data_IF_978155422607
#
_entry.id   IF_978155422607
#
_cell.length_a   1.000
_cell.length_b   1.000
_cell.length_c   1.000
_cell.angle_alpha   90.00
_cell.angle_beta   90.00
_cell.angle_gamma   90.00
#
_symmetry.space_group_name_H-M   'P 1'
#
loop_
_entity.id
_entity.type
_entity.pdbx_description
1 polymer ?
#
# COMPACT_ATOMS: atom_id res chain seq x y z
N UNK A 1 16.78 -18.79 -67.23
CA UNK A 1 15.60 -18.82 -66.20
C UNK A 1 15.74 -19.03 -64.64
N UNK A 2 15.79 -17.40 -64.33
CA UNK A 2 15.59 -17.26 -62.79
C UNK A 2 14.57 -17.37 -61.96
N UNK A 3 14.72 -18.45 -61.07
CA UNK A 3 13.86 -18.87 -59.94
C UNK A 3 13.92 -18.11 -58.88
N UNK A 4 13.33 -17.00 -58.22
CA UNK A 4 13.22 -16.36 -57.24
C UNK A 4 12.69 -16.73 -56.43
N UNK A 5 13.18 -17.05 -55.58
CA UNK A 5 12.56 -18.01 -53.59
C UNK A 5 12.33 -16.91 -53.15
N UNK A 6 11.05 -16.64 -52.62
CA UNK A 6 10.50 -15.98 -51.65
C UNK A 6 10.15 -16.89 -50.45
N UNK A 7 11.02 -16.11 -49.44
CA UNK A 7 11.40 -16.40 -47.92
C UNK A 7 10.35 -15.57 -47.24
N UNK A 8 9.35 -16.37 -46.62
CA UNK A 8 8.76 -15.61 -45.67
C UNK A 8 9.14 -15.46 -44.48
N UNK A 9 9.32 -14.32 -43.72
CA UNK A 9 10.09 -14.42 -42.66
C UNK A 9 9.06 -14.37 -41.85
N UNK A 10 8.29 -15.60 -41.45
CA UNK A 10 7.39 -15.46 -40.28
C UNK A 10 8.07 -14.82 -38.76
N UNK A 11 7.88 -13.33 -38.49
CA UNK A 11 8.13 -12.94 -37.30
C UNK A 11 7.51 -13.66 -35.78
N UNK A 12 8.00 -14.41 -35.53
CA UNK A 12 7.16 -14.88 -34.19
C UNK A 12 6.55 -13.65 -33.47
N UNK A 13 4.99 -13.31 -33.22
CA UNK A 13 4.56 -12.74 -32.24
C UNK A 13 5.01 -12.77 -31.23
N UNK A 14 5.20 -11.98 -29.98
CA UNK A 14 5.80 -12.53 -28.76
C UNK A 14 4.17 -12.26 -28.46
N UNK A 15 3.56 -12.93 -27.92
CA UNK A 15 2.28 -13.09 -27.10
C UNK A 15 2.98 -12.90 -25.82
N UNK A 16 2.35 -11.63 -25.50
CA UNK A 16 2.83 -11.32 -23.92
C UNK A 16 1.98 -11.97 -23.15
N UNK A 17 2.22 -12.87 -22.67
CA UNK A 17 1.19 -13.43 -21.66
C UNK A 17 1.04 -12.38 -20.39
N UNK A 18 -0.60 -12.25 -20.50
CA UNK A 18 -0.93 -10.95 -19.22
C UNK A 18 -0.13 -11.57 -17.94
N UNK A 19 0.46 -10.98 -17.34
CA UNK A 19 0.98 -11.01 -15.98
C UNK A 19 0.20 -11.52 -14.69
N UNK A 20 0.07 -12.53 -14.55
CA UNK A 20 -1.05 -13.34 -13.41
C UNK A 20 -0.29 -13.10 -12.00
N UNK A 21 -1.63 -12.20 -11.22
CA UNK A 21 -0.69 -11.48 -9.99
C UNK A 21 -1.90 -12.14 -8.80
N UNK A 22 -0.73 -12.84 -7.48
CA UNK A 22 -1.94 -13.52 -6.50
C UNK A 22 -1.83 -12.77 -5.55
N UNK A 23 -2.77 -11.53 -5.22
CA UNK A 23 -2.82 -10.71 -4.10
C UNK A 23 -1.97 -9.45 -4.87
N UNK A 24 -2.05 -8.42 -3.85
CA UNK A 24 -1.84 -6.89 -4.36
C UNK A 24 -0.20 -6.84 -3.63
N UNK A 25 0.02 -6.94 -2.95
CA UNK A 25 1.50 -7.22 -2.42
C UNK A 25 2.06 -7.60 -3.24
N UNK A 26 2.07 -8.76 -4.11
CA UNK A 26 2.83 -9.95 -5.18
C UNK A 26 2.58 -8.76 -6.32
N UNK A 27 1.70 -7.86 -6.71
CA UNK A 27 1.66 -6.62 -7.76
C UNK A 27 2.97 -5.12 -7.37
N UNK A 28 2.38 -4.81 -5.78
CA UNK A 28 3.54 -3.94 -5.57
C UNK A 28 4.91 -4.09 -5.60
N UNK A 29 5.40 -5.28 -5.21
CA UNK A 29 6.94 -5.90 -5.18
C UNK A 29 7.00 -6.19 -6.39
N UNK A 30 6.50 -5.57 -7.55
CA UNK A 30 6.96 -5.79 -8.52
C UNK A 30 7.26 -3.84 -9.20
N UNK A 31 6.33 -3.11 -8.78
CA UNK A 31 6.74 -1.72 -9.09
C UNK A 31 8.21 -1.09 -9.19
N UNK A 32 8.83 -0.74 -9.38
CA UNK A 32 9.98 -0.03 -9.48
C UNK A 32 9.72 1.42 -8.49
N UNK A 33 11.09 1.24 -8.06
CA UNK A 33 11.39 2.49 -6.73
C UNK A 33 10.85 2.54 -5.26
N UNK A 34 10.20 0.96 -5.23
CA UNK A 34 9.70 0.65 -3.90
C UNK A 34 10.62 1.87 -2.95
N UNK A 35 9.52 2.16 -1.91
CA UNK A 35 10.64 2.97 -0.74
C UNK A 35 10.70 1.56 0.48
N UNK A 36 9.62 0.55 0.54
CA UNK A 36 9.98 -0.08 1.71
C UNK A 36 10.30 -1.48 0.79
N UNK A 37 11.60 -1.95 1.21
CA UNK A 37 12.00 -3.04 0.74
C UNK A 37 12.45 -3.69 1.86
N UNK A 38 12.49 -3.69 3.12
CA UNK A 38 12.96 -4.74 4.16
C UNK A 38 11.43 -4.96 4.30
N UNK A 39 12.22 -6.23 5.38
CA UNK A 39 10.64 -7.23 6.09
C UNK A 39 9.60 -6.06 6.84
N UNK A 40 8.52 -6.44 6.64
CA UNK A 40 7.48 -5.81 7.83
C UNK A 40 7.88 -5.96 9.51
N UNK A 41 7.91 -5.18 10.11
CA UNK A 41 7.74 -5.48 11.64
C UNK A 41 6.61 -5.33 12.17
N UNK A 42 5.98 -6.85 12.80
CA UNK A 42 4.93 -7.35 13.17
C UNK A 42 4.62 -6.40 15.24
N UNK A 43 4.19 -5.62 15.43
CA UNK A 43 3.57 -5.38 16.57
C UNK A 43 2.87 -5.53 17.51
N UNK A 44 3.26 -6.27 18.76
CA UNK A 44 3.49 -7.38 19.60
C UNK A 44 2.70 -6.23 20.67
N UNK A 45 1.59 -7.30 21.19
CA UNK A 45 1.11 -6.20 22.79
C UNK A 45 1.77 -6.26 23.77
N UNK A 46 1.87 -5.28 24.59
CA UNK A 46 2.29 -5.16 25.74
C UNK A 46 1.42 -4.59 26.86
N UNK A 47 1.83 -4.83 28.13
CA UNK A 47 1.35 -3.60 29.29
C UNK A 47 2.43 -2.37 29.84
N UNK A 48 1.51 -1.91 30.55
CA UNK A 48 2.66 -0.99 31.29
C UNK A 48 1.83 -1.26 32.70
N UNK A 49 2.79 -1.44 33.61
CA UNK A 49 2.32 -1.17 35.14
C UNK A 49 1.65 -0.10 35.23
N UNK A 50 -0.02 -0.53 35.82
CA UNK A 50 -1.11 0.75 36.33
C UNK A 50 -1.62 1.30 34.80
N UNK A 51 -1.87 0.35 34.03
CA UNK A 51 -2.46 0.81 32.67
C UNK A 51 -3.45 0.09 32.32
N UNK A 52 -5.00 -0.40 32.35
CA UNK A 52 -5.62 -0.60 31.66
C UNK A 52 -5.67 -0.92 29.95
N UNK A 53 -5.18 -0.12 29.34
CA UNK A 53 -5.09 -0.26 27.78
C UNK A 53 -4.26 -1.13 27.38
N UNK A 54 -4.34 -1.97 26.41
CA UNK A 54 -3.13 -2.59 25.58
C UNK A 54 -2.55 -1.37 24.59
N UNK A 55 -1.12 -1.67 24.84
CA UNK A 55 -0.62 -0.96 23.86
C UNK A 55 0.31 -1.91 23.07
N UNK A 56 0.22 -1.70 21.45
CA UNK A 56 1.01 -2.74 20.64
C UNK A 56 2.14 -2.10 20.36
N UNK A 57 3.22 -2.40 20.01
CA UNK A 57 4.57 -2.04 19.65
C UNK A 57 5.73 -2.80 19.39
N UNK A 58 7.20 -1.97 18.98
CA UNK A 58 8.29 -3.30 18.28
C UNK A 58 9.22 -2.54 18.72
N UNK A 59 10.26 -3.22 19.28
CA UNK A 59 11.56 -2.36 19.04
C UNK A 59 12.82 -3.54 18.81
N UNK A 60 13.64 -2.98 18.08
CA UNK A 60 14.60 -3.55 17.51
C UNK A 60 15.30 -2.75 16.51
N UNK A 61 16.17 -3.76 15.38
CA UNK A 61 16.80 -2.56 14.44
C UNK A 61 16.65 -3.23 12.66
N UNK A 62 16.59 -2.17 12.36
CA UNK A 62 16.00 -2.04 10.91
C UNK A 62 17.19 -1.50 10.02
N UNK A 63 17.94 -2.05 9.16
CA UNK A 63 18.69 -1.34 8.31
C UNK A 63 20.31 -0.87 9.30
N UNK A 64 20.25 -2.02 10.53
CA UNK A 64 21.54 -1.34 11.53
C UNK A 64 20.98 -0.22 12.48
N UNK A 65 19.66 0.33 11.98
CA UNK A 65 19.15 1.58 12.86
C UNK A 65 18.50 0.87 14.01
N UNK A 66 18.34 1.56 15.41
CA UNK A 66 17.34 0.96 16.14
C UNK A 66 15.83 1.81 16.22
N UNK A 67 15.41 1.55 16.05
CA UNK A 67 13.75 1.72 15.84
C UNK A 67 12.76 1.30 16.87
N UNK A 68 12.10 2.08 17.41
CA UNK A 68 10.80 1.56 18.50
C UNK A 68 9.39 2.27 17.62
N UNK A 69 8.22 1.50 17.59
CA UNK A 69 7.01 1.69 17.84
C UNK A 69 5.79 1.73 18.78
N UNK A 70 5.34 2.36 19.26
CA UNK A 70 4.24 2.03 20.11
C UNK A 70 3.09 2.72 19.36
N UNK A 71 1.80 2.17 19.66
CA UNK A 71 0.34 2.46 18.94
C UNK A 71 -0.24 2.10 20.36
N UNK A 72 -1.02 2.93 20.70
CA UNK A 72 -2.21 3.09 21.58
C UNK A 72 -2.93 4.28 21.57
N UNK A 73 -4.36 4.12 22.06
CA UNK A 73 -5.63 4.82 21.96
C UNK A 73 -5.68 6.01 20.78
N UNK A 74 -5.42 5.33 19.12
CA UNK A 74 -5.06 5.89 18.20
C UNK A 74 -3.86 6.95 17.95
N UNK A 75 -2.45 6.82 19.10
CA UNK A 75 -1.53 7.46 18.69
C UNK A 75 -0.52 6.40 18.44
N UNK A 76 0.63 6.99 17.49
CA UNK A 76 1.66 6.49 16.57
C UNK A 76 2.50 6.91 17.38
N UNK A 77 3.20 6.39 18.30
CA UNK A 77 4.66 6.52 18.40
C UNK A 77 6.04 6.40 17.88
N UNK A 78 6.56 6.98 17.39
CA UNK A 78 7.76 6.62 16.36
C UNK A 78 9.45 7.06 17.15
N UNK A 79 10.34 5.95 17.36
CA UNK A 79 11.45 6.59 18.02
C UNK A 79 11.45 7.74 19.20
N UNK A 80 10.37 7.74 19.99
CA UNK A 80 10.09 8.18 21.58
C UNK A 80 9.42 9.40 20.99
N UNK A 81 8.90 9.53 19.61
CA UNK A 81 8.26 10.57 19.78
C UNK A 81 6.36 10.42 19.09
N UNK A 82 5.82 11.05 19.46
CA UNK A 82 4.38 11.20 19.33
C UNK A 82 3.82 11.76 18.18
N UNK A 83 3.13 11.18 17.18
CA UNK A 83 2.70 11.45 15.91
C UNK A 83 0.63 11.93 16.24
N UNK A 84 0.75 13.10 16.46
CA UNK A 84 -0.59 13.94 16.70
C UNK A 84 -1.31 13.49 15.72
N UNK A 85 -2.74 12.38 15.87
CA UNK A 85 -3.87 12.24 14.78
C UNK A 85 -4.31 13.29 14.28
N UNK A 86 -4.85 14.14 14.77
CA UNK A 86 -5.26 15.40 13.94
C UNK A 86 -4.22 16.32 12.70
N UNK A 87 -3.02 15.82 13.32
CA UNK A 87 -2.01 16.60 12.13
C UNK A 87 -1.59 15.42 10.77
N UNK A 88 -1.75 14.31 10.83
CA UNK A 88 -2.17 13.36 10.07
C UNK A 88 -3.33 14.18 8.60
N UNK A 89 -3.12 14.16 7.45
CA UNK A 89 -3.81 14.59 6.21
C UNK A 89 -3.96 13.19 5.96
N UNK A 90 -5.19 12.81 5.65
CA UNK A 90 -6.27 11.93 5.85
C UNK A 90 -6.21 12.15 3.82
N UNK A 91 -6.30 11.26 2.76
CA UNK A 91 -6.51 10.86 1.33
C UNK A 91 -8.28 11.72 1.43
N UNK A 92 -8.42 11.93 0.16
CA UNK A 92 -9.64 12.47 0.01
C UNK A 92 -10.97 11.47 0.11
N UNK A 93 -11.68 11.66 1.35
CA UNK A 93 -12.62 10.33 1.30
C UNK A 93 -11.91 9.54 2.17
N UNK A 94 -10.95 9.45 2.68
CA UNK A 94 -10.84 8.78 3.65
C UNK A 94 -11.36 9.33 5.37
N UNK A 95 -11.28 8.43 5.95
CA UNK A 95 -11.24 9.54 7.73
C UNK A 95 -10.28 8.45 8.40
N UNK A 96 -9.49 9.01 9.63
CA UNK A 96 -8.74 8.85 10.20
C UNK A 96 -9.50 8.10 11.50
N UNK A 97 -9.05 7.51 12.25
CA UNK A 97 -9.88 6.62 13.16
C UNK A 97 -8.89 5.94 14.12
N UNK A 98 -9.50 5.79 15.82
CA UNK A 98 -7.98 6.15 16.82
C UNK A 98 -8.05 4.07 16.46
N UNK A 99 -9.16 3.77 16.00
CA UNK A 99 -9.06 1.72 15.83
C UNK A 99 -8.48 1.29 14.31
N UNK A 100 -7.88 2.26 13.58
CA UNK A 100 -7.51 1.86 11.83
C UNK A 100 -6.58 1.19 12.02
N UNK A 101 -5.60 1.48 13.22
CA UNK A 101 -4.29 0.38 13.41
C UNK A 101 -4.67 -0.81 14.16
N UNK A 102 -5.34 -1.53 14.13
CA UNK A 102 -6.18 -2.82 14.84
C UNK A 102 -5.20 -3.51 15.48
N UNK A 103 -5.44 -4.95 15.82
CA UNK A 103 -4.59 -5.75 16.10
C UNK A 103 -3.85 -6.65 14.84
N UNK A 104 -2.30 -6.88 15.36
CA UNK A 104 -1.33 -6.79 14.37
C UNK A 104 -1.15 -6.34 13.03
N UNK A 105 -0.97 -4.77 13.49
CA UNK A 105 -0.42 -3.85 12.91
C UNK A 105 1.15 -4.23 12.88
N UNK A 106 1.52 -3.36 11.32
CA UNK A 106 3.08 -3.82 10.79
C UNK A 106 3.42 -2.40 11.06
N UNK A 107 4.93 -2.74 10.84
CA UNK A 107 5.85 -1.68 10.51
C UNK A 107 6.94 -1.31 9.45
N UNK A 108 7.40 -0.66 8.79
CA UNK A 108 8.34 -0.72 7.86
C UNK A 108 8.99 0.77 7.62
N UNK A 109 10.35 0.79 7.79
CA UNK A 109 11.18 1.42 7.42
C UNK A 109 11.57 1.57 6.30
N UNK A 110 12.79 2.53 6.34
CA UNK A 110 12.95 3.50 5.19
C UNK A 110 14.33 4.51 5.54
N UNK A 111 15.12 4.88 4.91
CA UNK A 111 15.87 5.90 5.05
C UNK A 111 14.99 7.37 5.49
N UNK A 112 14.74 7.82 6.70
CA UNK A 112 13.85 8.81 6.76
C UNK A 112 12.42 8.63 6.86
N UNK A 113 11.69 7.79 6.48
CA UNK A 113 10.47 7.00 6.43
C UNK A 113 10.18 5.71 7.22
N UNK A 114 8.73 5.80 7.90
CA UNK A 114 8.36 4.95 8.22
C UNK A 114 6.95 4.59 7.35
N UNK A 115 6.03 3.68 7.54
CA UNK A 115 4.95 3.36 7.16
C UNK A 115 4.35 2.48 7.86
N UNK A 116 3.21 2.76 8.97
CA UNK A 116 2.57 1.48 9.42
C UNK A 116 1.03 0.76 8.63
N UNK A 117 0.88 -0.14 9.04
CA UNK A 117 -0.66 -0.38 8.00
C UNK A 117 -0.85 -1.48 9.20
N UNK A 118 -2.39 -1.83 8.46
CA UNK A 118 -3.15 -2.44 9.82
C UNK A 118 -4.73 -2.73 9.32
N UNK A 119 -5.15 -3.48 9.50
CA UNK A 119 -6.51 -3.60 9.36
C UNK A 119 -7.93 -3.56 11.11
N UNK A 120 -8.64 -2.50 10.76
CA UNK A 120 -9.37 -2.34 11.86
C UNK A 120 -10.02 -3.63 12.45
N UNK A 121 -10.10 -3.59 13.76
CA UNK A 121 -10.62 -4.85 14.39
C UNK A 121 -12.21 -5.05 14.03
N UNK A 122 -12.51 -4.50 13.74
CA UNK A 122 -14.10 -4.28 13.43
C UNK A 122 -14.37 -4.66 11.58
N UNK A 123 -13.26 -4.77 11.05
CA UNK A 123 -13.00 -5.26 9.58
C UNK A 123 -13.50 -6.32 9.87
N UNK A 124 -14.40 -6.99 8.76
CA UNK A 124 -14.95 -8.60 8.23
C UNK A 124 -15.66 -8.84 7.09
N UNK A 125 -15.38 -9.50 6.50
CA UNK A 125 -16.10 -9.89 5.40
C UNK A 125 -14.85 -9.29 4.20
N UNK A 126 -15.59 -8.33 3.82
CA UNK A 126 -15.25 -7.14 2.15
C UNK A 126 -14.65 -6.22 2.95
N UNK A 127 -14.72 -6.11 4.61
CA UNK A 127 -14.22 -5.10 5.01
C UNK A 127 -12.22 -4.94 5.38
N UNK A 128 -12.02 -6.54 5.40
CA UNK A 128 -11.05 -6.89 5.02
C UNK A 128 -10.20 -6.22 4.39
N UNK A 129 -10.58 -5.75 3.07
CA UNK A 129 -10.07 -5.32 1.82
C UNK A 129 -9.60 -4.25 1.90
N UNK A 130 -9.65 -3.36 3.29
CA UNK A 130 -9.33 -2.25 3.37
C UNK A 130 -8.57 -1.98 4.58
N UNK A 131 -7.39 -2.00 4.27
CA UNK A 131 -5.99 -1.85 4.93
C UNK A 131 -5.55 -0.19 5.34
N UNK A 132 -5.86 0.14 6.41
CA UNK A 132 -5.43 1.25 6.79
C UNK A 132 -3.79 1.76 6.94
N UNK A 133 -3.20 2.56 6.12
CA UNK A 133 -1.80 2.74 6.28
C UNK A 133 -1.10 4.36 6.12
N UNK A 134 -0.57 4.67 7.06
CA UNK A 134 0.14 5.60 7.22
C UNK A 134 1.17 5.85 6.99
N UNK A 135 1.73 6.69 6.46
CA UNK A 135 3.16 6.85 5.80
C UNK A 135 3.56 8.53 6.35
N UNK A 136 4.76 8.40 7.35
CA UNK A 136 4.97 8.83 8.13
C UNK A 136 6.88 9.13 7.48
N UNK A 137 6.85 10.38 7.34
CA UNK A 137 8.49 11.27 6.84
C UNK A 137 8.66 11.52 8.42
N UNK A 138 10.08 11.25 8.85
CA UNK A 138 10.99 10.85 9.99
C UNK A 138 11.84 12.27 10.23
N UNK A 139 11.37 13.61 9.65
CA UNK A 139 12.04 14.31 9.52
C UNK A 139 12.08 15.20 11.19
N UNK A 140 12.86 16.48 11.32
CA UNK A 140 12.37 17.48 12.39
C UNK A 140 11.50 17.18 12.79
N UNK A 141 10.04 17.72 11.79
CA UNK A 141 8.98 18.17 11.22
C UNK A 141 8.18 17.09 10.98
N UNK A 142 8.09 16.32 11.23
CA UNK A 142 7.41 14.96 11.11
C UNK A 142 5.77 15.21 10.57
N UNK A 143 6.10 14.75 9.31
CA UNK A 143 4.62 14.92 8.39
C UNK A 143 4.10 13.78 8.66
N UNK A 144 2.89 13.19 8.27
CA UNK A 144 1.98 11.85 8.04
C UNK A 144 0.89 11.71 7.44
N UNK A 145 0.86 11.15 6.24
CA UNK A 145 -0.25 10.87 5.86
C UNK A 145 -1.32 9.29 5.84
N UNK A 146 -2.62 9.78 5.58
CA UNK A 146 -3.16 8.50 5.54
C UNK A 146 -3.77 7.79 4.46
N UNK A 147 -3.32 7.45 3.81
CA UNK A 147 -3.56 6.93 2.51
C UNK A 147 -4.75 6.02 1.82
N UNK A 148 -5.26 6.15 0.61
CA UNK A 148 -6.45 5.30 0.15
C UNK A 148 -6.34 3.92 0.80
N UNK A 149 -7.78 3.16 1.36
CA UNK A 149 -7.78 2.11 2.56
C UNK A 149 -8.27 0.49 1.37
N UNK A 150 -8.39 0.73 0.23
CA UNK A 150 -8.73 -0.30 -0.49
C UNK A 150 -7.18 -1.10 -1.11
N UNK A 151 -7.40 -2.32 -0.99
CA UNK A 151 -6.40 -2.72 -0.79
C UNK A 151 -4.38 -2.27 -0.83
N UNK A 152 -4.77 -1.10 -0.03
CA UNK A 152 -3.10 -0.21 0.20
C UNK A 152 -2.53 -1.73 1.07
N UNK A 153 -1.34 -1.19 0.61
CA UNK A 153 -0.39 -1.75 1.86
C UNK A 153 1.04 -0.43 1.59
N UNK A 154 2.02 -0.49 2.22
CA UNK A 154 3.42 0.06 2.77
C UNK A 154 4.20 -0.15 1.34
N UNK A 155 4.14 -1.96 1.02
CA UNK A 155 4.92 -1.90 -0.12
C UNK A 155 4.43 -1.45 -1.23
N UNK A 156 3.47 -1.06 -1.04
CA UNK A 156 2.75 0.12 -2.51
C UNK A 156 3.19 1.81 -2.19
N UNK A 157 4.03 1.65 -1.97
CA UNK A 157 4.69 3.24 -1.97
C UNK A 157 5.94 3.08 -2.49
N UNK A 158 5.96 4.18 -3.29
CA UNK A 158 7.20 4.16 -4.18
C UNK A 158 7.90 5.55 -4.06
N UNK A 159 9.12 5.81 -5.04
CA UNK A 159 9.80 7.00 -4.27
C UNK A 159 9.73 7.12 -6.30
N UNK A 160 9.28 8.49 -6.53
CA UNK A 160 9.34 8.82 -8.02
C UNK A 160 9.62 10.14 -8.41
N UNK A 161 10.59 10.58 -8.85
CA UNK A 161 11.37 12.19 -8.74
C UNK A 161 11.38 12.38 -8.06
N UNK A 162 11.49 11.65 -6.91
CA UNK A 162 11.94 12.30 -4.94
C UNK A 162 10.69 12.54 -4.26
N UNK A 163 9.44 11.86 -4.93
CA UNK A 163 8.46 11.91 -4.06
C UNK A 163 7.51 10.68 -3.45
N UNK A 164 7.66 10.68 -2.64
CA UNK A 164 6.12 9.65 -2.07
C UNK A 164 5.79 9.93 -3.19
N UNK A 165 4.92 7.93 -3.41
CA UNK A 165 3.93 8.36 -4.71
C UNK A 165 3.25 6.77 -4.56
N UNK A 166 1.91 6.55 -4.76
CA UNK A 166 1.14 5.40 -4.56
C UNK A 166 -0.36 5.27 -5.46
N UNK A 167 -0.80 3.94 -5.16
CA UNK A 167 -1.77 3.61 -6.02
C UNK A 167 -3.23 3.96 -5.13
N UNK A 168 -4.18 4.83 -5.84
CA UNK A 168 -5.22 4.70 -5.33
C UNK A 168 -6.58 3.73 -6.24
N UNK A 169 -6.57 2.83 -5.34
CA UNK A 169 -7.39 1.25 -6.05
C UNK A 169 -8.93 1.74 -6.32
N UNK A 170 -9.56 1.21 -7.55
CA UNK A 170 -11.09 1.67 -7.10
C UNK A 170 -11.66 0.36 -8.23
N UNK A 171 -13.10 -0.59 -7.49
CA UNK A 171 -13.53 -1.37 -8.31
C UNK A 171 -14.23 -0.53 -9.65
N UNK A 172 -14.16 -1.59 -10.28
CA UNK A 172 -14.50 -1.53 -12.02
C UNK A 172 -15.74 -2.94 -11.88
N UNK A 173 -16.96 -2.30 -12.09
CA UNK A 173 -18.25 -2.84 -12.31
C UNK A 173 -18.29 -3.35 -14.26
N UNK A 174 -19.02 -4.30 -14.18
CA UNK A 174 -19.85 -4.28 -15.55
C UNK A 174 -21.25 -4.04 -15.49
N UNK A 175 -22.14 -3.56 -16.44
CA UNK A 175 -23.09 -3.04 -16.66
C UNK A 175 -24.06 -4.22 -16.06
N UNK A 176 -24.79 -4.17 -15.45
CA UNK A 176 -26.02 -5.04 -14.91
C UNK A 176 -25.30 -6.40 -13.91
N UNK A 177 -23.81 -5.65 -13.62
CA UNK A 177 -23.00 -6.97 -12.52
C UNK A 177 -22.94 -6.27 -11.09
N UNK A 178 -23.75 -7.04 -10.10
CA UNK A 178 -23.21 -6.60 -8.60
C UNK A 178 -21.64 -6.68 -8.38
N UNK A 179 -21.08 -7.64 -9.28
CA UNK A 179 -19.22 -8.27 -8.59
C UNK A 179 -18.63 -7.44 -9.34
N UNK A 180 -17.53 -7.06 -8.63
CA UNK A 180 -16.46 -6.33 -9.65
C UNK A 180 -15.78 -7.04 -10.52
N UNK A 181 -15.62 -6.80 -11.79
CA UNK A 181 -14.96 -7.09 -12.84
C UNK A 181 -13.29 -7.02 -12.67
N UNK A 182 -12.70 -6.02 -11.79
CA UNK A 182 -11.71 -5.69 -11.82
C UNK A 182 -11.66 -4.45 -11.04
N UNK A 183 -10.10 -4.12 -11.03
CA UNK A 183 -9.96 -2.98 -10.63
C UNK A 183 -8.64 -1.50 -11.60
N UNK A 184 -9.22 -0.43 -11.03
CA UNK A 184 -7.99 0.70 -11.50
C UNK A 184 -7.68 1.02 -10.55
N UNK A 185 -6.40 1.42 -10.85
CA UNK A 185 -5.07 2.02 -10.08
C UNK A 185 -4.66 3.54 -10.42
N UNK A 186 -5.34 4.34 -9.80
CA UNK A 186 -4.69 6.06 -10.18
C UNK A 186 -3.48 6.46 -9.60
N UNK A 187 -2.33 6.28 -9.66
CA UNK A 187 -1.51 7.02 -9.55
C UNK A 187 -1.75 8.44 -8.76
N UNK A 188 -1.18 8.77 -7.58
CA UNK A 188 -0.79 9.63 -6.58
C UNK A 188 0.83 10.29 -6.12
N UNK A 189 0.89 11.17 -5.97
CA UNK A 189 2.06 11.23 -5.49
C UNK A 189 1.80 12.39 -4.36
N UNK A 190 2.56 12.22 -3.45
CA UNK A 190 2.46 13.69 -1.93
C UNK A 190 3.89 14.85 -2.42
N UNK A 191 3.23 15.74 -2.69
CA UNK A 191 3.91 16.88 -3.40
C UNK A 191 3.60 18.23 -2.57
N UNK A 192 4.70 18.78 -1.58
CA UNK A 192 4.35 20.05 -0.48
C UNK A 192 3.50 19.24 0.49
N UNK A 193 3.75 18.25 0.79
CA UNK A 193 2.68 17.97 1.49
C UNK A 193 1.44 17.99 1.48
N UNK A 194 0.87 18.02 -0.22
CA UNK A 194 -0.44 17.52 -0.20
C UNK A 194 -0.47 16.76 -1.33
N UNK A 195 -1.48 15.32 -1.98
CA UNK A 195 -2.08 14.70 -2.65
C UNK A 195 -2.31 15.48 -3.72
N UNK A 196 -1.57 15.03 -5.06
CA UNK A 196 -1.58 15.21 -6.61
C UNK A 196 -1.68 13.92 -7.18
N UNK A 197 -2.77 13.96 -7.83
CA UNK A 197 -2.31 12.95 -9.23
C UNK A 197 -1.35 13.12 -9.96
N UNK A 198 -0.60 12.33 -10.13
CA UNK A 198 0.18 11.73 -10.98
C UNK A 198 -0.21 11.28 -12.59
N UNK A 199 -1.35 11.20 -12.76
CA UNK A 199 -1.81 10.99 -14.11
C UNK A 199 -1.72 9.51 -14.90
N UNK A 200 -1.17 8.45 -14.29
CA UNK A 200 -0.86 7.20 -14.58
C UNK A 200 -1.88 6.27 -14.07
N UNK A 201 -2.93 5.80 -14.72
CA UNK A 201 -3.77 5.19 -14.74
C UNK A 201 -3.92 3.57 -15.51
N UNK A 202 -3.60 2.80 -14.62
CA UNK A 202 -3.61 1.18 -15.19
C UNK A 202 -4.80 0.27 -14.49
N UNK A 203 -5.24 -0.20 -15.42
CA UNK A 203 -6.32 -1.22 -14.57
C UNK A 203 -6.16 -3.07 -15.07
N UNK A 204 -6.67 -3.74 -14.25
CA UNK A 204 -6.41 -5.17 -13.77
C UNK A 204 -7.92 -5.31 -13.73
N UNK A 205 -8.29 -6.55 -14.43
CA UNK A 205 -9.36 -7.99 -15.03
C UNK A 205 -9.36 -8.78 -13.44
N UNK A 206 -10.14 -9.37 -13.12
CA UNK A 206 -10.08 -10.07 -12.26
C UNK A 206 -10.38 -11.50 -12.94
N UNK A 207 -9.36 -12.45 -12.36
CA UNK A 207 -9.69 -13.98 -13.36
C UNK A 207 -10.99 -14.43 -13.18
N UNK A 208 -11.20 -14.83 -11.88
CA UNK A 208 -12.17 -15.30 -11.18
C UNK A 208 -12.97 -14.68 -10.42
N UNK A 209 -14.75 -14.73 -10.78
CA UNK A 209 -15.81 -14.53 -10.41
C UNK A 209 -15.26 -14.46 -8.49
N UNK A 210 -16.00 -13.24 -7.88
CA UNK A 210 -15.84 -13.48 -6.31
C UNK A 210 -14.25 -13.14 -5.70
N UNK A 211 -13.38 -13.53 -6.75
CA UNK A 211 -12.12 -13.84 -6.41
C UNK A 211 -10.94 -12.42 -6.74
N UNK A 212 -11.16 -11.31 -6.28
CA UNK A 212 -10.77 -9.83 -6.00
C UNK A 212 -9.06 -9.69 -5.56
N UNK A 213 -8.54 -11.19 -5.53
CA UNK A 213 -7.10 -11.05 -5.39
C UNK A 213 -6.21 -11.55 -6.48
N UNK A 214 -7.08 -12.20 -7.19
CA UNK A 214 -6.16 -12.40 -8.37
C UNK A 214 -6.19 -12.18 -9.88
N UNK A 215 -5.85 -11.41 -10.66
CA UNK A 215 -6.26 -10.44 -10.91
C UNK A 215 -4.90 -10.90 -12.18
N UNK A 216 -5.06 -10.16 -13.64
CA UNK A 216 -3.87 -9.33 -14.95
C UNK A 216 -4.03 -7.88 -14.84
N UNK A 217 -3.04 -7.23 -15.33
CA UNK A 217 -2.73 -6.20 -15.99
C UNK A 217 -3.47 -6.01 -17.31
N UNK A 218 -4.28 -5.08 -17.48
CA UNK A 218 -5.00 -4.92 -18.99
C UNK A 218 -3.87 -4.01 -19.17
N UNK A 219 -3.40 -3.92 -21.10
CA UNK A 219 -2.35 -3.64 -21.96
C UNK A 219 -2.75 -2.57 -22.34
#
# INVERSE_FOLDING_TARGET
>A
MKRLAWIVLCLPSAAQADKLFDGYEAYYSTLPGQLFRGGSHGLAPFGSEGSEAVIYGWTGRDAGRPHAVELHDGWIKIDGKALRMRSVKAFPGEVINAEDLGRGAEAYFADGWACIEGTPPSASGTAVRHKSVYLIQLSKQRQAWKLPTLFASCLGVRMKAGLPAFDKVQYRYQDGNDEPAGVSFTEYAIKGGMYVEAGNVCSAAFVEAGNVYKFTLGS
#
